data_IF_286594294550
#
_entry.id   IF_286594294550
#
_cell.length_a   1.000
_cell.length_b   1.000
_cell.length_c   1.000
_cell.angle_alpha   90.00
_cell.angle_beta   90.00
_cell.angle_gamma   90.00
#
_symmetry.space_group_name_H-M   'P 1'
#
loop_
_entity.id
_entity.type
_entity.pdbx_description
1 polymer ?
#
# COMPACT_ATOMS: atom_id res chain seq x y z
N UNK A 1 -5.38 -19.79 3.63
CA UNK A 1 -4.73 -19.71 2.17
C UNK A 1 -3.57 -19.07 1.85
N UNK A 2 -2.42 -19.93 1.56
CA UNK A 2 -1.31 -19.79 1.73
C UNK A 2 -0.78 -20.00 -0.44
N UNK A 3 -0.95 -19.40 -1.18
CA UNK A 3 -0.95 -19.20 -2.27
C UNK A 3 1.05 -18.87 -2.51
N UNK A 4 1.34 -19.01 -3.73
CA UNK A 4 3.03 -19.04 -3.71
C UNK A 4 3.25 -17.49 -3.16
N UNK A 5 2.53 -16.71 -3.97
CA UNK A 5 2.57 -15.49 -4.19
C UNK A 5 2.15 -14.18 -3.00
N UNK A 6 1.00 -15.04 -2.21
CA UNK A 6 0.45 -14.14 -1.32
C UNK A 6 -0.16 -14.75 0.11
N UNK A 7 0.79 -14.99 1.03
CA UNK A 7 0.26 -15.61 2.87
C UNK A 7 -1.17 -14.12 2.58
N UNK A 8 -2.29 -14.99 3.01
CA UNK A 8 -3.81 -14.53 3.59
C UNK A 8 -3.55 -13.90 4.62
N UNK A 9 -2.80 -12.34 5.02
CA UNK A 9 -3.22 -11.63 5.83
C UNK A 9 -4.22 -11.90 7.48
N UNK A 10 -5.00 -12.16 6.63
CA UNK A 10 -6.26 -12.51 7.92
C UNK A 10 -6.55 -14.01 8.16
N UNK A 11 -5.60 -14.65 7.39
CA UNK A 11 -5.20 -15.93 7.97
C UNK A 11 -4.14 -16.10 9.01
N UNK A 12 -3.06 -15.37 8.46
CA UNK A 12 -1.46 -15.06 9.77
C UNK A 12 -1.96 -14.74 10.80
N UNK A 13 -3.34 -13.57 10.68
CA UNK A 13 -3.61 -12.86 12.17
C UNK A 13 -4.41 -13.93 13.11
N UNK A 14 -5.41 -14.96 12.23
CA UNK A 14 -6.07 -15.76 12.90
C UNK A 14 -4.89 -16.78 13.43
N UNK A 15 -3.92 -17.10 12.87
CA UNK A 15 -3.07 -17.99 13.54
C UNK A 15 -2.49 -17.48 14.53
N UNK A 16 -1.78 -16.08 14.58
CA UNK A 16 -1.25 -15.66 15.56
C UNK A 16 -1.70 -15.00 16.81
N UNK A 17 -3.31 -15.56 16.98
CA UNK A 17 -4.16 -14.83 17.65
C UNK A 17 -4.20 -16.55 18.81
N UNK A 18 -4.42 -17.40 17.59
CA UNK A 18 -4.76 -18.67 18.51
C UNK A 18 -3.38 -19.05 19.05
N UNK A 19 -2.11 -18.52 18.78
CA UNK A 19 -0.99 -18.99 19.13
C UNK A 19 -0.71 -18.06 20.60
N UNK A 20 -1.06 -17.32 20.72
CA UNK A 20 -0.81 -15.86 21.55
C UNK A 20 -1.69 -16.40 22.81
N UNK A 21 -2.69 -17.41 22.00
CA UNK A 21 -3.95 -17.96 23.67
C UNK A 21 -3.40 -19.12 23.91
N UNK A 22 -2.24 -19.57 23.04
CA UNK A 22 -2.44 -20.88 23.42
C UNK A 22 -3.62 -22.30 23.30
N UNK A 23 -4.26 -22.13 22.18
CA UNK A 23 -5.61 -22.41 21.74
C UNK A 23 -4.45 -23.51 20.50
N UNK A 24 -4.62 -24.80 20.81
CA UNK A 24 -4.44 -25.52 20.06
C UNK A 24 -5.24 -25.45 19.02
N UNK A 25 -4.23 -25.69 17.79
CA UNK A 25 -5.68 -25.42 16.37
C UNK A 25 -4.89 -26.56 15.00
N UNK A 26 -5.05 -27.24 14.14
CA UNK A 26 -4.57 -27.39 12.61
C UNK A 26 -5.10 -26.30 11.84
N UNK A 27 -3.70 -26.08 10.61
CA UNK A 27 -3.71 -25.21 10.41
C UNK A 27 -3.63 -25.96 8.75
N UNK A 28 -5.24 -25.90 7.99
CA UNK A 28 -5.59 -26.54 6.86
C UNK A 28 -5.49 -25.66 5.93
N UNK A 29 -3.75 -25.46 4.97
CA UNK A 29 -3.74 -24.46 3.58
C UNK A 29 -4.23 -25.13 2.47
N UNK A 30 -4.82 -23.84 1.83
CA UNK A 30 -5.46 -23.94 0.32
C UNK A 30 -4.84 -23.39 -0.57
N UNK A 31 -3.77 -24.22 -1.15
CA UNK A 31 -2.56 -23.64 -1.87
C UNK A 31 -2.61 -23.34 -2.97
N UNK A 32 -3.97 -23.38 -3.88
CA UNK A 32 -4.25 -23.34 -5.04
C UNK A 32 -5.68 -22.68 -5.39
N UNK A 33 -5.99 -21.59 -6.15
CA UNK A 33 -7.06 -20.50 -6.63
C UNK A 33 -8.24 -21.85 -6.73
N UNK A 34 -8.45 -22.63 -7.54
CA UNK A 34 -9.52 -23.85 -7.60
C UNK A 34 -9.49 -24.61 -5.95
N UNK A 35 -8.56 -24.66 -5.45
CA UNK A 35 -8.85 -25.33 -3.74
C UNK A 35 -9.43 -24.47 -2.87
N UNK A 36 -9.36 -22.75 -3.12
CA UNK A 36 -9.96 -21.63 -2.22
C UNK A 36 -11.71 -21.98 -3.17
N UNK A 37 -11.67 -21.78 -4.21
CA UNK A 37 -13.12 -22.04 -4.77
C UNK A 37 -13.78 -23.57 -4.40
N UNK A 38 -13.37 -24.16 -4.63
CA UNK A 38 -13.97 -25.48 -4.02
C UNK A 38 -14.02 -25.61 -2.66
N UNK A 39 -13.51 -25.05 -1.54
CA UNK A 39 -13.77 -25.10 -0.42
C UNK A 39 -15.00 -24.33 0.27
N UNK A 40 -15.01 -22.84 -0.49
CA UNK A 40 -16.16 -22.05 -0.55
C UNK A 40 -17.09 -22.37 -0.88
N UNK A 41 -17.12 -23.32 -2.14
CA UNK A 41 -18.55 -23.99 -2.16
C UNK A 41 -18.96 -24.82 -1.47
N UNK A 42 -18.29 -25.86 -0.97
CA UNK A 42 -18.12 -27.05 -0.09
C UNK A 42 -18.99 -26.53 0.82
N UNK A 43 -18.61 -25.05 1.67
CA UNK A 43 -19.00 -24.84 3.16
C UNK A 43 -20.03 -23.20 2.65
N UNK A 44 -20.01 -23.13 1.99
CA UNK A 44 -21.33 -21.73 1.86
C UNK A 44 -20.57 -21.21 1.91
N UNK A 45 -19.50 -20.35 2.00
CA UNK A 45 -19.04 -19.09 2.58
C UNK A 45 -18.25 -18.50 0.97
N UNK A 46 -18.23 -17.37 1.46
CA UNK A 46 -18.04 -16.26 0.33
C UNK A 46 -16.10 -15.67 0.51
N UNK A 47 -15.42 -15.74 1.80
CA UNK A 47 -14.68 -15.84 2.08
C UNK A 47 -13.26 -16.61 3.01
N UNK A 48 -12.08 -16.81 2.78
CA UNK A 48 -11.07 -17.51 3.27
C UNK A 48 -10.29 -16.34 4.58
N UNK A 49 -9.19 -16.62 5.78
CA UNK A 49 -10.04 -18.34 6.56
C UNK A 49 -11.12 -17.96 6.69
N UNK A 50 -11.92 -19.23 7.15
CA UNK A 50 -12.55 -19.72 7.88
C UNK A 50 -12.23 -20.42 9.27
N UNK A 51 -12.63 -20.40 10.00
CA UNK A 51 -12.28 -20.87 11.74
C UNK A 51 -13.64 -21.83 12.18
N UNK A 52 -13.34 -22.67 12.72
CA UNK A 52 -13.75 -23.73 13.03
C UNK A 52 -13.27 -24.49 14.55
N UNK A 53 -14.60 -24.85 15.54
CA UNK A 53 -14.20 -25.50 16.84
C UNK A 53 -15.44 -26.77 16.54
N UNK A 54 -14.37 -27.87 16.38
CA UNK A 54 -15.33 -28.98 15.77
C UNK A 54 -15.79 -28.71 14.37
N UNK A 55 -17.11 -28.98 14.86
CA UNK A 55 -18.40 -28.81 13.61
C UNK A 55 -19.18 -27.76 13.63
N UNK A 56 -18.64 -26.94 14.69
CA UNK A 56 -19.29 -25.06 14.84
C UNK A 56 -18.25 -24.41 13.83
N UNK A 57 -18.94 -23.79 13.04
CA UNK A 57 -18.20 -22.67 12.06
C UNK A 57 -18.45 -21.71 12.87
N UNK A 58 -17.14 -20.81 13.30
CA UNK A 58 -16.58 -19.84 13.96
C UNK A 58 -17.40 -18.43 12.93
N UNK A 59 -16.43 -18.56 12.00
CA UNK A 59 -16.67 -17.60 10.91
C UNK A 59 -14.49 -17.01 10.45
N UNK A 60 -14.60 -15.71 10.01
CA UNK A 60 -13.12 -15.38 9.85
C UNK A 60 -12.31 -15.14 11.07
N UNK A 61 -11.58 -14.28 10.94
CA UNK A 61 -10.44 -13.90 11.94
C UNK A 61 -11.36 -12.69 12.70
N UNK A 62 -12.27 -11.91 12.44
CA UNK A 62 -12.86 -10.90 13.13
C UNK A 62 -13.70 -11.37 13.80
N UNK A 63 -14.40 -12.55 13.44
CA UNK A 63 -15.74 -13.71 14.32
C UNK A 63 -15.01 -14.09 15.58
N UNK A 64 -13.33 -14.51 15.39
CA UNK A 64 -12.89 -15.65 16.29
C UNK A 64 -12.16 -14.09 17.13
N UNK A 65 -11.92 -12.85 16.80
CA UNK A 65 -11.21 -12.51 17.62
C UNK A 65 -12.49 -11.85 18.25
N UNK A 66 -14.01 -11.53 18.07
CA UNK A 66 -15.04 -11.47 18.96
C UNK A 66 -14.95 -11.97 19.77
N UNK A 67 -14.92 -13.77 19.55
CA UNK A 67 -15.45 -14.49 20.62
C UNK A 67 -14.71 -14.82 21.60
N UNK A 68 -13.30 -14.49 21.33
CA UNK A 68 -11.63 -14.08 22.10
C UNK A 68 -12.22 -13.63 23.33
N UNK A 69 -12.80 -12.08 23.26
CA UNK A 69 -12.75 -11.10 23.64
C UNK A 69 -11.95 -10.27 23.00
N UNK A 70 -11.51 -10.07 22.10
CA UNK A 70 -10.18 -9.38 21.67
C UNK A 70 -10.90 -8.20 20.29
N UNK A 71 -10.06 -7.00 20.96
CA UNK A 71 -11.12 -6.11 19.44
C UNK A 71 -10.33 -6.69 18.40
N UNK A 72 -11.10 -6.85 17.54
CA UNK A 72 -10.78 -7.31 16.10
C UNK A 72 -10.00 -5.50 15.71
N UNK A 73 -8.79 -5.79 15.09
CA UNK A 73 -7.93 -4.71 14.41
C UNK A 73 -9.29 -3.97 13.89
N UNK A 74 -9.31 -2.29 14.16
CA UNK A 74 -10.32 -2.21 13.06
C UNK A 74 -10.00 -2.24 11.98
N UNK A 75 -11.57 -2.49 10.88
CA UNK A 75 -11.47 -2.94 9.73
C UNK A 75 -11.85 -1.09 9.07
N UNK A 76 -11.84 -0.38 10.07
CA UNK A 76 -12.35 1.31 10.44
C UNK A 76 -11.24 1.63 9.00
N UNK A 77 -11.59 2.65 8.22
CA UNK A 77 -11.08 3.25 7.23
C UNK A 77 -9.93 3.93 8.06
N UNK A 78 -8.29 4.42 7.47
CA UNK A 78 -7.84 4.97 8.68
C UNK A 78 -6.69 6.01 8.05
N UNK A 79 -6.67 7.52 7.87
CA UNK A 79 -6.19 8.33 7.34
C UNK A 79 -4.70 9.14 8.14
N UNK A 80 -4.79 7.78 9.36
CA UNK A 80 -3.62 8.50 10.47
C UNK A 80 -2.39 8.34 10.19
N UNK A 81 -1.99 7.40 9.19
CA UNK A 81 -0.59 7.02 8.76
C UNK A 81 -0.31 8.59 8.00
N UNK A 82 -1.19 8.78 6.81
CA UNK A 82 -1.30 10.05 5.89
C UNK A 82 -0.95 11.13 6.68
N UNK A 83 -1.46 11.01 7.54
CA UNK A 83 -1.75 12.71 8.26
C UNK A 83 -0.09 12.71 9.16
N UNK A 84 0.45 11.64 9.43
CA UNK A 84 1.68 11.13 10.16
C UNK A 84 2.35 11.81 9.37
N UNK A 85 2.42 11.44 7.93
CA UNK A 85 3.81 11.84 7.06
C UNK A 85 3.73 13.26 6.55
N UNK A 86 2.55 13.51 6.46
CA UNK A 86 2.39 15.26 6.09
C UNK A 86 2.41 16.54 7.10
N UNK A 87 2.23 15.64 8.27
CA UNK A 87 2.09 16.71 9.39
C UNK A 87 3.75 16.88 9.67
N UNK A 88 4.35 15.56 10.20
CA UNK A 88 6.29 15.16 10.37
C UNK A 88 6.74 16.18 9.11
N UNK A 89 6.22 15.78 8.22
CA UNK A 89 6.99 16.58 6.61
C UNK A 89 6.73 18.14 6.49
N UNK A 90 5.94 18.53 7.18
CA UNK A 90 5.41 19.50 7.20
C UNK A 90 6.27 20.72 8.52
N UNK A 91 6.11 19.78 9.27
CA UNK A 91 7.11 20.66 10.84
C UNK A 91 8.93 20.48 10.57
N UNK A 92 8.76 19.07 9.93
CA UNK A 92 10.40 19.47 9.62
C UNK A 92 10.93 20.86 8.55
N UNK A 93 10.33 20.09 7.42
CA UNK A 93 9.87 21.53 6.35
C UNK A 93 10.04 22.83 6.96
N UNK A 94 9.47 23.63 7.87
CA UNK A 94 9.15 24.25 8.57
C UNK A 94 10.35 24.40 9.36
N UNK A 95 11.13 23.87 10.37
CA UNK A 95 12.03 23.46 10.88
C UNK A 95 13.29 24.08 9.85
N UNK A 96 13.58 23.42 8.84
CA UNK A 96 14.31 23.89 8.03
C UNK A 96 14.46 24.53 7.06
N UNK A 97 13.28 25.38 7.27
CA UNK A 97 13.13 26.61 6.28
C UNK A 97 13.33 26.52 4.58
N UNK A 98 12.40 25.06 4.67
CA UNK A 98 12.86 24.23 2.88
C UNK A 98 11.15 24.70 2.19
N UNK A 99 11.15 25.39 2.43
CA UNK A 99 9.58 25.94 1.96
C UNK A 99 8.63 24.51 1.25
N UNK A 100 7.89 24.61 0.50
CA UNK A 100 6.79 23.89 -0.60
C UNK A 100 7.60 22.75 -0.90
N UNK A 101 9.02 22.87 -1.95
CA UNK A 101 9.69 21.85 -2.26
C UNK A 101 10.18 20.90 -1.50
N UNK A 102 10.81 21.79 -0.06
CA UNK A 102 11.16 21.40 1.10
C UNK A 102 10.01 19.65 1.60
N UNK A 103 9.28 20.48 1.68
CA UNK A 103 8.02 19.79 2.67
C UNK A 103 7.48 18.78 1.38
N UNK A 104 7.39 18.58 0.26
CA UNK A 104 7.03 17.77 -1.10
C UNK A 104 8.42 16.67 -0.73
N UNK A 105 9.48 17.48 -0.86
CA UNK A 105 10.58 16.02 -1.03
C UNK A 105 10.85 15.15 0.47
N UNK A 106 10.57 15.78 1.38
CA UNK A 106 10.53 14.99 2.47
C UNK A 106 9.66 13.98 2.56
N UNK A 107 7.86 14.54 2.35
CA UNK A 107 6.55 13.64 2.18
C UNK A 107 7.03 12.34 1.51
N UNK A 108 7.36 13.03 0.11
CA UNK A 108 7.78 11.70 -0.91
C UNK A 108 8.69 11.11 -0.35
N UNK A 109 10.11 11.52 0.35
CA UNK A 109 10.81 10.59 1.06
C UNK A 109 9.79 9.74 1.71
N UNK A 110 9.42 10.08 2.91
CA UNK A 110 9.05 9.63 3.86
C UNK A 110 7.75 8.47 3.50
N UNK A 111 6.81 8.51 2.23
CA UNK A 111 6.62 7.61 1.63
C UNK A 111 7.39 6.30 1.06
N UNK A 112 8.31 6.30 0.15
CA UNK A 112 9.04 5.95 -0.42
C UNK A 112 9.64 5.00 1.09
N UNK A 113 10.25 5.36 1.92
CA UNK A 113 10.47 4.99 3.42
C UNK A 113 9.14 3.60 4.11
N UNK A 114 7.95 4.45 3.75
CA UNK A 114 7.04 3.21 4.21
C UNK A 114 6.96 1.96 2.99
N UNK A 115 7.17 2.23 1.80
CA UNK A 115 7.47 1.32 0.74
C UNK A 115 8.44 0.23 1.00
N UNK A 116 9.19 0.88 1.70
CA UNK A 116 10.91 -0.27 1.12
C UNK A 116 10.73 -0.82 2.46
N UNK A 117 10.01 -0.68 3.30
CA UNK A 117 9.87 -1.26 4.89
C UNK A 117 9.24 -2.48 4.85
N UNK A 118 8.30 -3.24 3.94
CA UNK A 118 7.43 -3.84 3.62
C UNK A 118 7.21 -4.28 2.01
N UNK A 119 8.36 -3.91 1.39
CA UNK A 119 9.01 -4.29 -0.56
C UNK A 119 7.95 -5.17 -0.77
N UNK A 120 7.74 -6.46 0.00
CA UNK A 120 6.76 -7.78 -1.03
C UNK A 120 5.20 -7.02 -0.40
N UNK A 121 5.44 -6.77 -0.20
CA UNK A 121 3.43 -6.23 0.41
C UNK A 121 3.15 -5.02 -0.20
N UNK A 122 4.29 -4.25 -0.80
CA UNK A 122 3.46 -3.04 -1.12
C UNK A 122 3.80 -3.61 -2.62
N UNK A 123 4.14 -4.14 -3.16
CA UNK A 123 4.78 -4.64 -4.82
C UNK A 123 3.61 -5.83 -5.29
N UNK A 124 2.83 -6.53 -3.89
CA UNK A 124 1.67 -7.60 -4.37
C UNK A 124 0.38 -6.78 -4.19
N UNK A 125 0.32 -5.73 -3.24
CA UNK A 125 -0.66 -4.51 -3.35
C UNK A 125 -0.70 -3.44 -4.36
N UNK A 126 0.31 -3.40 -5.02
CA UNK A 126 0.23 -2.56 -6.02
C UNK A 126 -0.30 -2.60 -7.32
N UNK A 127 0.33 -4.01 -7.28
CA UNK A 127 0.17 -4.57 -9.05
C UNK A 127 -1.33 -4.85 -9.33
N UNK A 128 -2.27 -4.86 -8.13
CA UNK A 128 -3.87 -5.11 -7.78
C UNK A 128 -4.23 -3.99 -8.79
N UNK A 129 -3.71 -2.79 -9.07
CA UNK A 129 -4.16 -1.89 -9.76
C UNK A 129 -3.41 -0.41 -10.67
N UNK A 130 -1.75 -1.01 -10.22
CA UNK A 130 -0.54 -0.46 -10.98
C UNK A 130 -0.67 -0.77 -12.64
N UNK A 131 -0.48 -0.51 -13.49
CA UNK A 131 -0.83 -0.87 -14.88
C UNK A 131 0.43 -1.46 -15.38
N UNK A 132 1.53 -0.58 -15.13
CA UNK A 132 2.68 -0.97 -15.29
C UNK A 132 3.57 -2.57 -14.34
N UNK A 133 2.72 -2.16 -12.99
CA UNK A 133 3.59 -3.74 -12.55
C UNK A 133 2.48 -4.84 -12.92
N UNK A 134 1.55 -4.76 -13.32
CA UNK A 134 0.39 -5.51 -13.97
C UNK A 134 1.60 -6.36 -15.29
N UNK A 135 2.00 -5.86 -15.94
CA UNK A 135 3.06 -5.73 -16.97
C UNK A 135 4.16 -7.00 -16.68
N UNK A 136 4.77 -5.57 -15.68
CA UNK A 136 6.40 -5.74 -15.64
C UNK A 136 6.73 -6.14 -13.82
N UNK A 137 6.43 -7.46 -13.26
CA UNK A 137 6.67 -7.57 -12.15
C UNK A 137 8.03 -7.29 -11.46
N UNK A 138 9.02 -6.64 -12.04
CA UNK A 138 9.98 -6.05 -11.27
C UNK A 138 9.80 -4.86 -10.46
N UNK A 139 8.68 -3.89 -11.48
CA UNK A 139 8.36 -2.99 -11.63
C UNK A 139 7.93 -2.25 -10.30
N UNK A 140 7.08 -2.99 -9.38
CA UNK A 140 6.87 -2.68 -7.65
C UNK A 140 7.54 -3.12 -6.97
N UNK A 141 8.63 -3.67 -7.67
CA UNK A 141 9.78 -3.56 -6.61
C UNK A 141 10.79 -2.46 -6.30
N UNK A 142 10.83 -1.75 -7.79
CA UNK A 142 11.88 -1.05 -8.09
C UNK A 142 11.42 0.58 -7.82
N UNK A 143 10.19 0.21 -7.94
CA UNK A 143 9.30 1.98 -7.94
C UNK A 143 9.30 2.62 -6.53
N UNK A 144 9.74 1.72 -5.39
CA UNK A 144 9.61 2.43 -4.13
C UNK A 144 11.30 3.46 -3.58
N UNK A 145 12.34 2.48 -4.41
CA UNK A 145 13.74 3.32 -4.56
C UNK A 145 13.57 4.20 -5.76
N UNK A 146 13.19 4.67 -6.93
CA UNK A 146 12.78 5.39 -7.84
C UNK A 146 12.08 6.64 -6.87
N UNK A 147 10.97 6.26 -6.37
CA UNK A 147 10.35 7.50 -5.61
C UNK A 147 11.00 7.86 -4.39
N UNK A 148 12.23 7.31 -4.06
CA UNK A 148 13.15 7.28 -2.94
C UNK A 148 14.19 8.60 -3.76
N UNK A 149 14.56 8.11 -5.07
CA UNK A 149 15.50 9.24 -5.79
C UNK A 149 14.73 10.26 -5.95
N UNK A 150 13.79 10.04 -6.47
CA UNK A 150 12.47 11.56 -7.41
C UNK A 150 12.57 12.31 -5.36
N UNK A 151 12.34 11.87 -4.92
CA UNK A 151 11.93 12.59 -3.37
C UNK A 151 13.29 13.82 -2.59
N UNK A 152 14.85 12.19 -3.06
CA UNK A 152 16.08 13.29 -2.64
C UNK A 152 16.18 14.57 -3.67
N UNK A 153 15.90 13.95 -4.90
CA UNK A 153 16.51 14.59 -6.20
C UNK A 153 15.77 16.33 -5.90
N UNK A 154 14.72 16.25 -5.57
CA UNK A 154 13.44 17.29 -4.67
C UNK A 154 14.27 18.42 -3.89
N UNK A 155 14.77 17.73 -3.14
CA UNK A 155 15.61 18.42 -1.94
C UNK A 155 16.53 18.71 -1.72
N UNK A 156 18.00 17.89 -3.08
CA UNK A 156 18.93 18.49 -3.64
C UNK A 156 18.56 19.33 -4.13
N UNK A 157 17.71 19.65 -5.22
CA UNK A 157 17.58 20.78 -6.22
C UNK A 157 19.12 20.76 -6.93
N UNK A 158 19.41 19.58 -8.06
CA UNK A 158 20.63 19.90 -7.94
C UNK A 158 20.96 20.57 -9.30
N UNK A 159 22.51 20.96 -9.02
CA UNK A 159 22.97 21.81 -10.62
C UNK A 159 24.02 20.41 -11.06
N UNK A 160 24.16 21.24 -12.44
CA UNK A 160 23.65 21.85 -13.36
C UNK A 160 21.87 21.49 -13.72
N UNK A 161 21.19 22.66 -13.69
CA UNK A 161 20.41 22.21 -14.77
C UNK A 161 19.37 21.29 -15.13
N UNK A 162 19.87 20.54 -16.08
CA UNK A 162 19.94 19.67 -16.82
C UNK A 162 19.11 18.58 -15.34
N UNK A 163 20.01 18.50 -14.54
CA UNK A 163 20.21 17.13 -13.61
C UNK A 163 18.76 17.78 -12.94
N UNK A 164 18.30 18.58 -12.72
CA UNK A 164 16.91 19.06 -12.09
C UNK A 164 15.87 18.55 -12.68
N UNK A 165 15.98 18.79 -14.33
CA UNK A 165 15.11 18.70 -15.67
C UNK A 165 14.79 17.02 -15.41
N UNK A 166 16.08 16.07 -15.44
CA UNK A 166 15.67 15.18 -15.53
C UNK A 166 15.02 14.63 -14.16
N UNK A 167 14.90 14.59 -12.73
CA UNK A 167 14.27 14.49 -11.78
C UNK A 167 13.10 14.93 -11.78
N UNK A 168 12.78 15.88 -12.50
CA UNK A 168 11.41 16.37 -12.83
C UNK A 168 10.44 16.07 -14.02
N UNK A 169 11.43 15.26 -14.94
CA UNK A 169 10.68 14.88 -15.73
C UNK A 169 10.02 13.34 -14.99
N UNK A 170 11.70 12.67 -14.67
CA UNK A 170 11.25 11.41 -13.61
C UNK A 170 9.77 11.47 -12.63
N UNK A 171 9.82 12.70 -11.96
CA UNK A 171 8.23 13.08 -11.12
C UNK A 171 6.86 13.15 -12.23
N UNK A 172 7.19 13.81 -13.12
CA UNK A 172 6.04 13.60 -14.18
C UNK A 172 5.57 12.27 -14.23
N UNK A 173 7.25 11.87 -15.19
CA UNK A 173 6.14 10.05 -15.22
C UNK A 173 5.69 9.29 -14.14
N UNK A 174 6.49 9.42 -13.28
CA UNK A 174 6.06 8.31 -12.30
C UNK A 174 4.63 9.25 -11.75
N UNK A 175 4.63 10.40 -11.58
CA UNK A 175 2.82 10.77 -11.14
C UNK A 175 1.98 10.45 -12.33
N UNK A 176 1.94 10.83 -13.14
CA UNK A 176 1.18 10.71 -14.49
C UNK A 176 0.88 9.14 -14.74
N UNK A 177 1.82 8.60 -14.51
CA UNK A 177 1.36 6.97 -14.55
C UNK A 177 0.38 6.58 -13.61
N UNK A 178 0.92 7.12 -12.24
CA UNK A 178 0.14 6.95 -10.56
C UNK A 178 -1.27 7.54 -10.90
N UNK A 179 -1.69 8.77 -11.31
CA UNK A 179 -2.72 9.00 -11.44
C UNK A 179 -3.60 8.08 -12.40
N UNK A 180 -2.98 7.50 -13.95
CA UNK A 180 -3.94 6.85 -14.61
C UNK A 180 -4.38 5.53 -14.15
N UNK A 181 -3.30 4.91 -13.69
CA UNK A 181 -3.32 3.64 -12.67
C UNK A 181 -4.42 3.84 -11.75
N UNK A 182 -4.35 4.81 -10.62
CA UNK A 182 -5.21 4.57 -9.65
C UNK A 182 -6.81 5.40 -10.05
N UNK A 183 -7.00 6.45 -11.29
CA UNK A 183 -7.89 6.62 -12.10
C UNK A 183 -8.87 5.31 -12.09
N UNK A 184 -7.43 4.68 -13.46
CA UNK A 184 -8.81 3.76 -13.84
C UNK A 184 -9.16 2.70 -12.80
N UNK A 185 -8.30 2.37 -11.70
CA UNK A 185 -8.76 1.53 -10.74
C UNK A 185 -10.21 1.75 -9.90
N UNK A 186 -9.98 3.32 -10.03
CA UNK A 186 -11.30 3.92 -8.97
C UNK A 186 -12.62 3.71 -9.84
N UNK A 187 -12.41 5.23 -10.38
CA UNK A 187 -13.26 4.96 -11.46
C UNK A 187 -13.99 4.64 -12.32
N UNK A 188 -13.23 3.45 -13.14
CA UNK A 188 -13.66 2.81 -14.47
C UNK A 188 -13.27 1.24 -13.93
N UNK A 189 -12.73 0.66 -13.25
CA UNK A 189 -12.79 -0.39 -12.63
C UNK A 189 -13.44 -0.59 -11.50
N UNK A 190 -13.91 0.49 -10.29
CA UNK A 190 -14.75 0.41 -9.02
C UNK A 190 -13.98 -0.56 -8.49
N UNK A 191 -12.55 -0.80 -7.86
CA UNK A 191 -12.15 -1.37 -7.87
C UNK A 191 -11.84 -1.36 -5.81
N UNK A 192 -12.53 -1.53 -4.97
CA UNK A 192 -12.74 -1.10 -3.47
C UNK A 192 -10.68 -1.83 -2.90
N UNK A 193 -9.99 -0.89 -3.05
CA UNK A 193 -8.85 -1.31 -2.69
C UNK A 193 -8.16 -0.77 -1.96
N UNK A 194 -7.49 -1.23 -0.97
CA UNK A 194 -6.56 -0.08 -0.23
C UNK A 194 -5.16 0.85 -0.68
N UNK A 195 -4.79 1.89 -0.53
CA UNK A 195 -3.42 2.44 -0.72
C UNK A 195 -2.70 1.50 -0.55
N UNK A 196 -1.39 1.03 -1.26
CA UNK A 196 -0.53 0.99 -1.06
C UNK A 196 0.76 2.20 -0.68
N UNK A 197 0.32 3.36 -0.73
CA UNK A 197 1.03 4.63 -0.53
C UNK A 197 1.98 4.33 0.39
N UNK A 198 1.33 4.07 1.50
CA UNK A 198 1.35 4.34 3.35
C UNK A 198 1.64 2.84 3.84
N UNK A 199 2.36 1.68 2.85
CA UNK A 199 2.62 0.39 3.42
C UNK A 199 1.49 -0.69 2.69
N UNK A 200 2.23 -1.58 2.57
CA UNK A 200 1.25 -2.80 1.92
C UNK A 200 0.28 -3.39 2.61
N UNK A 201 0.11 -3.25 4.11
CA UNK A 201 -0.65 -3.51 4.75
C UNK A 201 -1.74 -2.51 5.34
N UNK A 202 -1.66 -1.13 4.91
CA UNK A 202 -2.38 -0.05 5.03
C UNK A 202 -4.29 -0.02 5.06
N UNK A 203 -4.73 0.60 5.70
CA UNK A 203 -6.22 0.90 5.59
C UNK A 203 -6.59 1.92 5.49
N UNK A 204 -5.41 2.65 4.64
CA UNK A 204 -6.41 4.12 3.80
C UNK A 204 -6.66 3.68 2.27
N UNK A 205 -8.20 3.93 1.76
CA UNK A 205 -8.49 3.53 0.71
C UNK A 205 -8.14 4.43 -0.61
N UNK A 206 -8.00 3.11 -1.76
CA UNK A 206 -7.43 3.77 -2.91
C UNK A 206 -8.30 5.05 -3.31
N UNK A 207 -8.13 5.81 -3.34
CA UNK A 207 -8.83 6.71 -4.51
C UNK A 207 -8.24 8.27 -4.27
N UNK A 208 -9.18 9.04 -3.79
CA UNK A 208 -8.45 10.61 -3.81
C UNK A 208 -7.44 11.57 -3.37
N UNK A 209 -6.47 10.91 -2.16
CA UNK A 209 -5.73 10.87 -1.57
C UNK A 209 -4.74 10.22 -2.63
N UNK A 210 -4.87 9.00 -2.85
CA UNK A 210 -3.28 8.94 -3.83
C UNK A 210 -3.46 9.45 -4.77
N UNK A 211 -4.95 9.77 -5.73
CA UNK A 211 -4.85 10.58 -6.92
C UNK A 211 -3.85 12.21 -6.40
N UNK A 212 -4.49 12.56 -5.75
CA UNK A 212 -3.70 14.20 -5.10
C UNK A 212 -2.34 13.68 -5.19
N UNK A 213 -1.59 12.58 -4.74
CA UNK A 213 -0.05 12.56 -4.25
C UNK A 213 0.85 12.52 -5.54
N UNK A 214 0.27 11.83 -6.93
CA UNK A 214 0.73 11.18 -7.85
C UNK A 214 0.37 12.60 -8.51
N UNK A 215 -0.71 13.47 -8.55
CA UNK A 215 -1.00 14.44 -9.03
C UNK A 215 -0.14 15.65 -8.61
N UNK A 216 0.25 16.17 -7.28
CA UNK A 216 1.16 16.70 -6.77
C UNK A 216 2.47 16.78 -7.03
N UNK A 217 2.94 15.85 -7.05
CA UNK A 217 4.34 14.79 -7.61
C UNK A 217 4.26 15.37 -9.29
N UNK A 218 3.19 14.80 -9.66
CA UNK A 218 3.51 15.53 -11.46
C UNK A 218 3.76 17.11 -11.41
N UNK A 219 2.84 17.72 -10.97
CA UNK A 219 2.75 19.25 -10.91
C UNK A 219 4.34 19.81 -10.49
N UNK A 220 4.98 19.42 -9.42
CA UNK A 220 6.17 19.75 -9.01
C UNK A 220 7.45 19.20 -9.91
N UNK A 221 7.51 18.39 -10.01
CA UNK A 221 7.96 17.43 -11.50
C UNK A 221 8.02 18.92 -12.46
N UNK A 222 6.72 19.18 -12.95
CA UNK A 222 6.46 20.29 -13.77
C UNK A 222 7.38 21.29 -13.36
N UNK A 223 7.10 21.76 -12.45
CA UNK A 223 7.75 23.36 -12.01
C UNK A 223 9.36 23.08 -12.33
N UNK A 224 10.08 21.73 -11.92
CA UNK A 224 11.43 21.83 -11.90
C UNK A 224 11.92 21.62 -13.25
N UNK A 225 11.10 21.14 -14.18
CA UNK A 225 11.70 20.78 -16.06
C UNK A 225 11.51 22.44 -16.25
N UNK A 226 10.83 23.03 -16.21
CA UNK A 226 10.21 24.82 -16.69
C UNK A 226 11.41 25.48 -15.59
N UNK A 227 11.68 25.60 -14.40
CA UNK A 227 12.86 26.42 -14.03
C UNK A 227 14.11 26.21 -13.86
N UNK A 228 14.52 25.01 -15.09
CA UNK A 228 15.88 24.39 -15.27
C UNK A 228 15.96 24.57 -16.80
#
# INVERSE_FOLDING_TARGET
>A
MDLPDHPCPWGLRALHLLQERQIPFEDHRLTSPEAVEAFKAAHGVATTPQIFSGAERIGGYTDLAARLGVRPESTAISYTPVLAVFITAGLMALVLNAGISGLMGIAICLLAMLKLMEVQAFAASFRKYDLLSQRWRAWGRLYPGIELLVGLGVLLQPQPAAAAQLVGAVAVALGAMGMVSVGKAVFIDHLALNCACVGGNSRTPLGVVSFAENLIMAAMGAVMVQAG
#
